data_IF_475017113462
#
_entry.id   IF_475017113462
#
_cell.length_a   1.000
_cell.length_b   1.000
_cell.length_c   1.000
_cell.angle_alpha   90.00
_cell.angle_beta   90.00
_cell.angle_gamma   90.00
#
_symmetry.space_group_name_H-M   'P 1'
#
loop_
_entity.id
_entity.type
_entity.pdbx_description
1 polymer ?
#
# COMPACT_ATOMS: atom_id res chain seq x y z
N UNK A 1 -2.56 16.10 -23.29
CA UNK A 1 -3.94 16.25 -22.28
C UNK A 1 -4.66 17.33 -23.17
N UNK A 2 -5.31 17.20 -23.61
CA UNK A 2 -6.12 17.79 -24.74
C UNK A 2 -6.73 19.23 -24.07
N UNK A 3 -5.81 20.42 -24.89
CA UNK A 3 -6.22 21.70 -24.88
C UNK A 3 -7.98 22.18 -24.63
N UNK A 4 -8.82 21.68 -25.38
CA UNK A 4 -10.14 21.68 -24.95
C UNK A 4 -11.05 21.04 -23.36
N UNK A 5 -10.27 20.40 -23.14
CA UNK A 5 -10.91 19.37 -21.98
C UNK A 5 -10.20 20.62 -20.67
N UNK A 6 -8.48 21.41 -21.10
CA UNK A 6 -8.15 22.54 -20.17
C UNK A 6 -9.35 23.85 -20.34
N UNK A 7 -9.19 23.75 -21.08
CA UNK A 7 -10.30 24.95 -21.51
C UNK A 7 -11.81 25.09 -20.65
N UNK A 8 -12.23 23.67 -21.35
CA UNK A 8 -13.46 23.58 -20.38
C UNK A 8 -13.53 23.66 -18.72
N UNK A 9 -12.57 22.68 -18.04
CA UNK A 9 -12.23 23.09 -16.97
C UNK A 9 -12.06 24.29 -16.40
N UNK A 10 -11.41 25.15 -16.83
CA UNK A 10 -10.91 26.57 -16.51
C UNK A 10 -12.57 27.31 -16.77
N UNK A 11 -13.16 27.04 -17.23
CA UNK A 11 -14.23 27.99 -17.89
C UNK A 11 -15.54 27.31 -16.42
N UNK A 12 -15.63 26.44 -16.03
CA UNK A 12 -16.52 25.63 -14.83
C UNK A 12 -15.91 26.18 -13.65
N UNK A 13 -14.53 26.53 -13.56
CA UNK A 13 -13.60 26.59 -12.31
C UNK A 13 -14.21 28.34 -12.33
N UNK A 14 -13.44 29.11 -13.45
CA UNK A 14 -14.22 30.42 -13.45
C UNK A 14 -16.09 30.77 -12.71
N UNK A 15 -16.76 29.72 -13.34
CA UNK A 15 -18.23 30.10 -13.58
C UNK A 15 -18.92 29.83 -11.73
N UNK A 16 -17.65 28.85 -10.95
CA UNK A 16 -17.89 28.66 -10.16
C UNK A 16 -17.47 29.78 -9.19
N UNK A 17 -16.39 30.34 -9.39
CA UNK A 17 -15.85 31.36 -8.58
C UNK A 17 -16.64 32.88 -8.26
N UNK A 18 -17.61 33.00 -9.74
CA UNK A 18 -18.37 33.67 -9.90
C UNK A 18 -19.63 33.48 -9.22
N UNK A 19 -20.41 32.34 -9.10
CA UNK A 19 -21.38 31.68 -8.33
C UNK A 19 -21.03 32.23 -7.03
N UNK A 20 -19.83 32.05 -6.27
CA UNK A 20 -19.44 32.23 -4.86
C UNK A 20 -19.32 33.58 -4.56
N UNK A 21 -19.14 34.60 -5.61
CA UNK A 21 -18.61 35.84 -5.17
C UNK A 21 -20.29 36.39 -5.11
N UNK A 22 -20.94 36.14 -6.16
CA UNK A 22 -22.76 36.54 -6.93
C UNK A 22 -23.28 36.16 -5.25
N UNK A 23 -23.16 35.19 -4.50
CA UNK A 23 -23.52 34.90 -3.15
C UNK A 23 -23.14 35.47 -2.33
N UNK A 24 -22.07 35.84 -2.07
CA UNK A 24 -21.10 36.90 -0.62
C UNK A 24 -21.90 38.36 -1.02
N UNK A 25 -22.59 38.20 -2.19
CA UNK A 25 -23.25 39.89 -2.80
C UNK A 25 -24.82 39.69 -2.35
N UNK A 26 -24.79 38.40 -2.10
CA UNK A 26 -26.55 38.55 -1.77
C UNK A 26 -27.46 38.32 -3.09
N UNK A 27 -27.00 37.60 -4.31
CA UNK A 27 -27.26 37.33 -5.87
C UNK A 27 -27.87 36.01 -5.94
N UNK A 28 -29.29 36.04 -6.14
CA UNK A 28 -29.38 34.48 -6.43
C UNK A 28 -29.12 33.90 -7.84
N UNK A 29 -28.34 32.85 -7.42
CA UNK A 29 -27.30 32.31 -8.42
C UNK A 29 -28.08 30.56 -8.81
N UNK A 30 -29.14 30.05 -8.50
CA UNK A 30 -29.47 28.76 -8.06
C UNK A 30 -30.68 28.59 -9.35
N UNK A 31 -31.44 30.34 -9.88
CA UNK A 31 -32.07 30.22 -11.39
C UNK A 31 -31.71 30.02 -12.48
N UNK A 32 -30.20 29.83 -12.40
CA UNK A 32 -29.42 30.54 -13.71
C UNK A 32 -28.39 29.37 -14.01
N UNK A 33 -28.75 29.31 -15.60
CA UNK A 33 -27.70 28.55 -15.60
C UNK A 33 -26.01 29.50 -16.12
N UNK A 34 -24.84 29.15 -16.02
CA UNK A 34 -23.84 29.89 -16.74
C UNK A 34 -23.24 29.24 -17.73
N UNK A 35 -22.54 30.44 -18.62
CA UNK A 35 -21.25 29.92 -19.64
C UNK A 35 -20.60 31.10 -19.23
N UNK A 36 -18.97 30.63 -19.31
CA UNK A 36 -17.72 31.73 -19.20
C UNK A 36 -17.19 31.69 -20.87
N UNK A 37 -16.68 33.10 -21.16
CA UNK A 37 -16.42 32.73 -22.48
C UNK A 37 -14.70 33.82 -22.18
N UNK A 38 -13.79 32.88 -22.82
CA UNK A 38 -12.33 33.48 -22.41
C UNK A 38 -11.67 34.17 -24.04
N UNK A 39 -11.44 35.09 -24.14
CA UNK A 39 -10.62 35.55 -24.93
C UNK A 39 -9.96 34.66 -25.15
N UNK A 40 -9.11 34.09 -26.43
CA UNK A 40 -7.89 33.37 -26.46
C UNK A 40 -6.76 34.58 -26.50
N UNK A 41 -6.81 35.83 -27.15
CA UNK A 41 -6.16 37.07 -27.45
C UNK A 41 -5.71 37.82 -26.50
N UNK A 42 -6.71 38.37 -25.57
CA UNK A 42 -6.75 39.38 -24.40
C UNK A 42 -6.51 38.90 -23.31
N UNK A 43 -7.28 37.61 -23.21
CA UNK A 43 -7.41 36.65 -21.79
C UNK A 43 -8.61 37.25 -21.52
N UNK A 44 -9.33 37.99 -21.86
CA UNK A 44 -10.60 38.64 -21.50
C UNK A 44 -11.50 37.69 -21.41
N UNK A 45 -12.50 37.48 -19.79
CA UNK A 45 -13.46 36.67 -19.40
C UNK A 45 -14.62 37.00 -18.90
N UNK A 46 -15.52 36.92 -20.17
CA UNK A 46 -17.27 37.06 -19.72
C UNK A 46 -17.88 35.90 -19.27
N UNK A 47 -18.88 36.13 -18.60
CA UNK A 47 -20.16 35.26 -17.60
C UNK A 47 -21.39 35.66 -18.51
N UNK A 48 -21.78 34.65 -18.70
CA UNK A 48 -22.92 35.19 -19.15
C UNK A 48 -24.06 33.77 -17.95
N UNK A 49 -25.49 34.51 -18.06
CA UNK A 49 -25.98 33.77 -17.66
C UNK A 49 -27.19 33.64 -18.03
N UNK A 50 -28.23 32.22 -18.25
CA UNK A 50 -29.44 32.50 -18.42
C UNK A 50 -30.18 31.55 -17.55
N UNK A 51 -32.08 32.03 -17.41
CA UNK A 51 -32.83 31.42 -16.73
C UNK A 51 -32.90 29.82 -16.95
N UNK A 52 -31.93 28.80 -16.04
CA UNK A 52 -32.56 27.45 -16.17
C UNK A 52 -33.83 27.08 -16.75
N UNK A 53 -34.18 26.31 -18.08
CA UNK A 53 -35.53 25.39 -18.63
C UNK A 53 -35.79 24.76 -17.48
N UNK A 54 -37.40 24.89 -17.54
CA UNK A 54 -38.22 23.95 -16.73
C UNK A 54 -37.89 22.27 -17.48
N UNK A 55 -38.06 21.43 -16.24
CA UNK A 55 -37.48 20.22 -16.46
C UNK A 55 -37.59 19.28 -17.59
N UNK A 56 -38.96 19.62 -18.09
CA UNK A 56 -40.18 19.47 -19.33
C UNK A 56 -39.77 20.41 -20.71
N UNK A 57 -39.07 21.10 -20.43
CA UNK A 57 -38.25 22.10 -21.37
C UNK A 57 -38.00 21.16 -23.09
N UNK A 58 -38.25 21.60 -24.42
CA UNK A 58 -37.86 21.07 -24.95
C UNK A 58 -36.70 21.54 -25.81
N UNK A 59 -35.87 20.57 -26.37
CA UNK A 59 -34.63 21.08 -26.77
C UNK A 59 -34.66 22.53 -27.84
N UNK A 60 -35.38 23.05 -28.04
CA UNK A 60 -35.71 24.17 -29.08
C UNK A 60 -36.24 25.18 -28.27
N UNK A 61 -36.63 25.07 -27.11
CA UNK A 61 -36.85 26.30 -25.82
C UNK A 61 -35.28 26.15 -25.26
N UNK A 62 -34.73 25.18 -24.85
CA UNK A 62 -33.01 25.31 -24.61
C UNK A 62 -32.41 25.70 -25.07
N UNK A 63 -32.26 26.04 -26.52
CA UNK A 63 -31.24 26.67 -27.25
C UNK A 63 -32.06 27.97 -27.60
N UNK A 64 -33.44 28.32 -27.15
CA UNK A 64 -34.12 30.02 -27.01
C UNK A 64 -32.91 30.36 -25.92
N UNK A 65 -33.58 29.84 -24.87
CA UNK A 65 -32.72 30.22 -23.59
C UNK A 65 -31.21 30.84 -23.41
N UNK A 66 -30.45 29.67 -23.92
CA UNK A 66 -29.22 29.89 -24.62
C UNK A 66 -28.96 31.52 -25.92
N UNK A 67 -29.77 31.34 -26.39
CA UNK A 67 -29.58 32.73 -27.73
C UNK A 67 -30.33 33.98 -26.79
N UNK A 68 -30.87 33.65 -25.62
CA UNK A 68 -31.10 35.03 -24.67
C UNK A 68 -29.84 35.65 -23.69
N UNK A 69 -28.81 34.93 -23.47
CA UNK A 69 -27.81 35.27 -22.44
C UNK A 69 -27.48 36.73 -22.35
N UNK A 70 -27.32 36.97 -21.20
CA UNK A 70 -26.93 38.06 -20.35
C UNK A 70 -25.47 37.99 -19.81
N UNK A 71 -24.73 39.12 -20.10
CA UNK A 71 -23.55 39.41 -19.82
C UNK A 71 -23.91 40.03 -18.29
N UNK A 72 -23.26 38.98 -17.05
CA UNK A 72 -23.51 39.63 -15.56
C UNK A 72 -22.41 39.68 -14.95
N UNK A 73 -21.03 39.83 -16.03
CA UNK A 73 -19.91 40.25 -15.40
C UNK A 73 -19.37 41.21 -14.85
N UNK A 74 -18.84 41.00 -13.39
CA UNK A 74 -18.51 42.13 -12.52
C UNK A 74 -17.74 43.07 -12.93
N UNK A 75 -17.78 44.10 -12.79
CA UNK A 75 -16.53 44.92 -13.04
C UNK A 75 -15.34 44.51 -11.61
N UNK A 76 -13.77 44.23 -12.71
CA UNK A 76 -12.84 43.77 -12.40
C UNK A 76 -13.18 42.52 -11.76
N UNK A 77 -13.65 41.59 -12.06
CA UNK A 77 -13.88 40.04 -12.08
C UNK A 77 -12.62 39.77 -12.90
N UNK A 78 -11.86 39.88 -13.98
CA UNK A 78 -10.97 39.40 -14.42
C UNK A 78 -9.86 39.31 -13.92
N UNK A 79 -9.46 40.00 -12.84
CA UNK A 79 -8.91 39.34 -11.64
C UNK A 79 -8.82 37.90 -11.04
N UNK A 80 -10.10 37.95 -10.87
CA UNK A 80 -10.59 36.76 -9.50
C UNK A 80 -9.92 35.70 -11.10
N UNK A 81 -11.00 35.69 -11.98
CA UNK A 81 -11.15 34.80 -13.45
C UNK A 81 -9.47 34.34 -14.09
N UNK A 82 -8.93 35.47 -13.90
CA UNK A 82 -7.23 34.83 -14.22
C UNK A 82 -6.60 34.49 -12.95
N UNK A 83 -6.75 34.50 -11.81
CA UNK A 83 -5.90 33.70 -10.96
C UNK A 83 -7.04 32.69 -10.99
N UNK A 84 -8.24 32.37 -10.69
CA UNK A 84 -8.63 30.94 -10.67
C UNK A 84 -8.31 30.11 -12.19
N UNK A 85 -8.31 30.33 -12.62
CA UNK A 85 -7.35 29.84 -14.45
C UNK A 85 -5.74 29.22 -14.16
N UNK A 86 -5.02 30.46 -13.83
CA UNK A 86 -3.62 29.91 -13.00
C UNK A 86 -3.83 28.78 -12.16
N UNK A 87 -4.46 28.99 -11.22
CA UNK A 87 -5.40 27.68 -9.98
C UNK A 87 -5.10 26.51 -10.59
N UNK A 88 -6.12 26.43 -11.65
CA UNK A 88 -6.56 25.41 -12.19
C UNK A 88 -5.53 24.70 -13.13
N UNK A 89 -4.86 25.64 -13.78
CA UNK A 89 -3.88 24.90 -15.01
C UNK A 89 -2.83 24.60 -14.22
N UNK A 90 -2.45 25.13 -12.92
CA UNK A 90 -1.47 24.58 -12.30
C UNK A 90 -1.52 23.18 -11.49
N UNK A 91 -2.75 22.87 -11.12
CA UNK A 91 -3.75 21.77 -10.77
C UNK A 91 -3.70 20.70 -11.83
N UNK A 92 -3.72 20.93 -13.20
CA UNK A 92 -4.10 20.48 -14.12
C UNK A 92 -2.44 19.50 -14.24
N UNK A 93 -1.50 20.22 -14.35
CA UNK A 93 -0.02 20.44 -14.59
C UNK A 93 0.13 19.63 -13.44
N UNK A 94 -0.20 19.23 -12.34
CA UNK A 94 0.36 18.66 -11.43
C UNK A 94 -0.48 17.21 -11.21
N UNK A 95 -1.21 17.02 -11.50
CA UNK A 95 -2.80 16.08 -11.61
C UNK A 95 -1.94 15.36 -13.66
N UNK A 96 -1.56 15.91 -14.16
CA UNK A 96 -0.98 15.16 -15.44
C UNK A 96 0.41 14.57 -14.65
N UNK A 97 1.38 15.40 -14.26
CA UNK A 97 2.91 14.76 -14.16
C UNK A 97 2.64 13.66 -12.92
N UNK A 98 1.79 13.61 -12.12
CA UNK A 98 1.45 12.30 -10.94
C UNK A 98 0.82 11.70 -12.23
N UNK A 99 0.06 11.56 -13.36
CA UNK A 99 -0.52 10.40 -13.83
C UNK A 99 0.71 9.73 -14.81
N UNK A 100 1.30 10.99 -15.44
CA UNK A 100 2.30 10.77 -15.98
C UNK A 100 3.30 9.23 -15.27
N UNK A 101 3.89 9.73 -13.42
CA UNK A 101 4.56 9.35 -12.61
C UNK A 101 3.81 7.75 -12.36
N UNK A 102 2.92 7.61 -12.71
CA UNK A 102 1.81 6.40 -11.91
C UNK A 102 1.68 5.57 -13.30
N UNK A 103 1.77 5.80 -14.44
CA UNK A 103 2.03 4.99 -15.29
C UNK A 103 3.71 4.86 -15.58
N UNK A 104 4.29 5.53 -15.53
CA UNK A 104 5.96 4.68 -15.09
C UNK A 104 6.29 4.18 -14.43
N UNK A 105 5.53 3.89 -13.28
CA UNK A 105 5.37 3.11 -12.07
C UNK A 105 4.91 1.88 -12.23
N UNK A 106 3.56 1.95 -13.21
CA UNK A 106 2.47 0.95 -13.24
C UNK A 106 3.19 -0.57 -13.89
N UNK A 107 4.18 0.10 -15.24
CA UNK A 107 5.26 -1.05 -15.60
C UNK A 107 6.41 -1.45 -14.71
N UNK A 108 6.67 -1.26 -13.73
CA UNK A 108 7.57 -1.25 -12.77
C UNK A 108 7.06 -2.40 -11.43
N UNK A 109 5.74 -2.61 -11.63
CA UNK A 109 4.67 -3.50 -10.58
C UNK A 109 5.26 -4.94 -10.45
N UNK A 110 5.91 -5.32 -9.59
CA UNK A 110 6.53 -6.88 -9.28
C UNK A 110 8.21 -6.16 -9.69
N UNK A 111 8.22 -5.21 -9.47
CA UNK A 111 10.41 -4.65 -9.37
C UNK A 111 10.19 -4.78 -8.31
N UNK A 112 12.04 -4.37 -8.04
CA UNK A 112 12.83 -3.96 -6.77
C UNK A 112 12.52 -2.43 -7.10
N UNK A 113 12.33 -1.62 -6.08
CA UNK A 113 12.70 -0.15 -6.37
C UNK A 113 13.68 0.18 -4.61
N UNK A 114 14.18 1.42 -4.69
CA UNK A 114 14.91 1.74 -3.62
C UNK A 114 13.79 2.50 -2.93
N UNK A 115 13.57 2.84 -1.67
CA UNK A 115 13.46 3.93 -1.41
C UNK A 115 13.36 4.72 0.27
N UNK A 116 13.24 5.99 0.25
CA UNK A 116 13.88 6.36 1.38
C UNK A 116 12.72 6.27 2.34
N UNK A 117 12.42 6.15 4.10
CA UNK A 117 11.60 5.77 4.83
C UNK A 117 11.69 7.46 5.28
N UNK A 118 10.68 8.14 5.08
CA UNK A 118 9.57 9.17 5.59
C UNK A 118 9.41 9.53 6.92
N UNK A 119 8.10 8.97 7.44
CA UNK A 119 7.49 8.88 8.40
C UNK A 119 6.69 7.79 8.54
N UNK A 120 6.36 7.35 9.78
CA UNK A 120 5.22 6.58 10.17
C UNK A 120 3.64 6.87 10.47
N UNK A 121 3.22 6.57 9.05
CA UNK A 121 1.50 6.72 9.72
C UNK A 121 0.98 6.09 10.53
N UNK A 122 1.10 6.18 11.53
CA UNK A 122 0.12 4.56 12.40
C UNK A 122 0.94 3.50 12.13
N UNK A 123 0.44 2.28 11.88
CA UNK A 123 1.34 1.14 11.38
C UNK A 123 1.82 0.78 10.06
N UNK A 124 1.25 1.68 9.64
CA UNK A 124 1.78 2.26 7.94
C UNK A 124 2.88 2.67 7.68
N UNK A 125 3.84 2.85 6.71
CA UNK A 125 5.36 3.42 6.26
C UNK A 125 5.05 3.87 5.60
N UNK A 126 5.36 5.47 5.45
CA UNK A 126 5.55 6.03 4.21
C UNK A 126 6.81 6.42 3.28
N UNK A 127 7.13 6.54 2.27
CA UNK A 127 8.38 5.61 1.88
C UNK A 127 8.76 6.98 0.20
N UNK A 128 9.67 7.58 0.32
CA UNK A 128 9.79 8.43 -0.62
C UNK A 128 11.04 7.62 -1.51
N UNK A 129 10.16 7.71 -3.35
CA UNK A 129 10.43 6.84 -4.43
C UNK A 129 11.13 7.78 -4.76
N UNK A 130 11.67 9.24 -4.61
CA UNK A 130 12.45 10.76 -5.08
C UNK A 130 11.18 11.19 -6.05
N UNK A 131 10.42 10.89 -6.93
CA UNK A 131 9.28 11.17 -7.93
C UNK A 131 8.30 11.40 -7.32
N UNK A 132 7.85 10.55 -6.20
CA UNK A 132 6.38 10.02 -5.71
C UNK A 132 6.62 9.48 -4.29
N UNK A 133 5.46 9.60 -3.32
CA UNK A 133 5.58 8.97 -2.35
C UNK A 133 4.64 7.79 -2.47
N UNK A 134 5.25 6.85 -1.80
CA UNK A 134 4.38 5.34 -1.85
C UNK A 134 4.12 5.20 -0.07
N UNK A 135 3.22 3.73 -0.05
CA UNK A 135 2.76 3.14 1.30
C UNK A 135 3.15 1.85 1.24
N UNK A 136 3.84 1.28 2.23
CA UNK A 136 4.33 0.03 2.98
C UNK A 136 3.01 -0.44 4.25
N UNK A 137 1.85 -0.88 3.74
CA UNK A 137 1.08 -1.65 5.06
C UNK A 137 1.56 -2.46 5.97
N UNK A 138 0.55 -2.53 6.86
CA UNK A 138 1.24 -3.16 8.29
C UNK A 138 1.90 -4.76 7.79
N UNK A 139 0.56 -5.25 7.38
CA UNK A 139 0.88 -6.40 7.05
C UNK A 139 1.96 -6.47 5.82
N UNK A 140 2.53 -5.78 5.11
CA UNK A 140 3.55 -5.92 4.06
C UNK A 140 5.23 -6.07 4.50
N UNK A 141 5.43 -5.01 6.05
CA UNK A 141 6.12 -5.44 6.85
C UNK A 141 6.47 -6.87 7.41
N UNK A 142 7.66 -6.89 7.52
CA UNK A 142 8.46 -7.77 7.65
C UNK A 142 8.32 -7.93 9.41
N UNK A 143 7.47 -8.91 10.08
CA UNK A 143 7.92 -8.71 11.66
C UNK A 143 8.90 -8.49 12.07
N UNK A 144 9.40 -7.52 13.32
CA UNK A 144 10.51 -7.92 13.79
C UNK A 144 11.37 -6.94 13.33
N UNK A 145 11.07 -6.65 12.20
CA UNK A 145 12.39 -5.59 11.26
C UNK A 145 12.33 -4.13 12.04
N UNK A 146 13.59 -3.26 12.54
CA UNK A 146 13.62 -2.28 12.62
C UNK A 146 13.74 -1.19 11.68
N UNK A 147 12.56 -0.35 11.51
CA UNK A 147 12.71 0.41 10.00
C UNK A 147 12.96 1.96 10.94
N UNK A 148 14.24 2.80 10.35
CA UNK A 148 14.63 3.69 11.06
C UNK A 148 13.76 4.85 10.01
N UNK A 149 13.54 6.28 10.32
CA UNK A 149 13.71 7.36 9.81
C UNK A 149 14.93 7.87 9.06
N UNK A 150 14.30 7.95 7.71
CA UNK A 150 15.66 8.32 6.63
C UNK A 150 16.82 7.00 6.43
N UNK A 151 15.91 6.28 6.69
CA UNK A 151 16.77 4.70 6.33
C UNK A 151 16.17 4.70 4.56
N UNK A 152 17.51 4.14 4.04
CA UNK A 152 17.19 3.34 2.78
C UNK A 152 17.19 2.27 2.61
N UNK A 153 16.34 1.46 2.07
CA UNK A 153 15.96 0.19 1.86
C UNK A 153 15.69 -0.17 0.03
N UNK A 154 15.80 -1.31 0.10
CA UNK A 154 14.71 -1.92 -1.00
C UNK A 154 13.62 -2.89 -0.83
N UNK A 155 12.45 -1.94 -1.52
CA UNK A 155 11.03 -2.86 -1.77
C UNK A 155 10.88 -3.22 -3.29
N UNK A 156 9.72 -4.30 -2.78
CA UNK A 156 8.79 -4.56 -4.60
C UNK A 156 7.82 -3.49 -4.44
N UNK A 157 7.73 -3.24 -5.61
CA UNK A 157 6.46 -2.47 -5.70
C UNK A 157 5.35 -3.53 -6.17
N UNK A 158 4.26 -4.09 -4.73
CA UNK A 158 3.16 -4.64 -4.97
C UNK A 158 1.91 -4.39 -5.87
N UNK A 159 1.41 -3.37 -5.67
CA UNK A 159 0.69 -2.72 -6.63
C UNK A 159 0.39 -1.31 -7.01
N UNK A 160 -0.59 -0.49 -7.88
CA UNK A 160 -0.72 0.58 -7.72
C UNK A 160 -2.61 0.97 -7.49
N UNK A 161 -2.94 1.58 -6.60
CA UNK A 161 -4.43 1.14 -6.15
C UNK A 161 -4.61 2.72 -6.19
N UNK A 162 -6.51 2.63 -6.77
CA UNK A 162 -6.87 3.91 -6.50
C UNK A 162 -7.50 4.21 -5.65
N UNK A 163 -7.52 5.63 -4.62
CA UNK A 163 -7.62 5.28 -3.02
C UNK A 163 -8.96 6.87 -3.16
N UNK A 164 -9.85 7.10 -2.59
CA UNK A 164 -10.34 8.42 -2.53
C UNK A 164 -9.04 9.57 -2.55
N UNK A 165 -8.19 9.16 -2.20
CA UNK A 165 -7.21 10.57 -2.53
C UNK A 165 -5.95 10.28 -3.97
N UNK A 166 -6.48 9.65 -4.87
CA UNK A 166 -6.14 9.52 -5.66
C UNK A 166 -5.40 7.81 -5.81
N UNK A 167 -4.56 8.04 -7.11
CA UNK A 167 -3.36 6.89 -7.45
C UNK A 167 -2.52 6.67 -6.13
N UNK A 168 -2.30 5.64 -5.52
CA UNK A 168 -1.33 5.36 -4.40
C UNK A 168 -0.28 4.11 -4.66
N UNK A 169 0.77 4.00 -4.70
CA UNK A 169 1.67 3.01 -4.47
C UNK A 169 2.33 1.86 -3.46
N UNK A 170 1.61 0.67 -3.46
CA UNK A 170 2.00 0.00 -2.39
C UNK A 170 2.52 -0.47 -2.33
N UNK A 171 4.07 -0.74 -1.26
CA UNK A 171 5.05 -1.48 -1.65
C UNK A 171 5.24 -2.73 -0.36
N UNK A 172 5.93 -3.74 -0.41
CA UNK A 172 5.96 -4.47 0.32
C UNK A 172 7.92 -5.32 0.65
N UNK A 173 7.50 -5.38 1.46
CA UNK A 173 8.73 -6.46 2.21
C UNK A 173 8.54 -7.69 2.35
N UNK A 174 7.45 -8.24 3.10
CA UNK A 174 6.63 -9.17 3.03
C UNK A 174 6.82 -10.15 2.25
N UNK A 175 5.96 -9.47 1.18
CA UNK A 175 5.44 -10.27 0.25
C UNK A 175 7.05 -11.67 -0.55
N UNK A 176 6.71 -12.84 -0.84
CA UNK A 176 7.13 -13.83 -1.48
C UNK A 176 8.51 -13.39 -2.47
N UNK A 177 7.70 -12.59 -3.30
CA UNK A 177 7.83 -12.37 -4.58
C UNK A 177 9.48 -11.35 -4.43
N UNK A 178 9.31 -10.52 -3.09
CA UNK A 178 10.35 -9.62 -2.56
C UNK A 178 11.75 -10.68 -2.65
N UNK A 179 11.81 -11.39 -2.47
CA UNK A 179 12.90 -12.71 -1.98
C UNK A 179 13.41 -12.71 -3.29
N UNK A 180 12.57 -13.44 -4.51
CA UNK A 180 12.37 -13.91 -5.77
C UNK A 180 13.09 -13.07 -6.13
N UNK A 181 13.17 -11.60 -6.30
CA UNK A 181 13.10 -10.56 -7.31
C UNK A 181 14.92 -9.86 -6.42
N UNK A 182 14.88 -10.18 -4.96
CA UNK A 182 16.43 -10.12 -4.48
C UNK A 182 17.58 -11.22 -5.04
N UNK A 183 16.93 -12.62 -5.56
CA UNK A 183 17.85 -12.97 -6.03
C UNK A 183 18.18 -13.19 -7.59
N UNK A 184 17.22 -12.27 -8.08
CA UNK A 184 17.65 -12.28 -9.47
C UNK A 184 18.30 -10.99 -9.86
N UNK A 185 18.50 -9.80 -8.69
CA UNK A 185 19.36 -8.96 -8.35
C UNK A 185 21.06 -9.25 -7.94
N UNK A 186 20.73 -10.75 -6.97
CA UNK A 186 22.47 -10.93 -6.48
C UNK A 186 23.08 -12.46 -7.80
N UNK A 187 21.92 -12.97 -8.24
CA UNK A 187 22.39 -14.29 -8.50
C UNK A 187 22.21 -13.78 -10.38
N UNK A 188 23.62 -13.24 -11.40
CA UNK A 188 23.16 -13.35 -12.74
C UNK A 188 22.40 -14.37 -13.62
N UNK A 189 22.58 -15.57 -12.94
CA UNK A 189 22.37 -16.71 -13.81
C UNK A 189 20.55 -17.05 -13.97
N UNK A 190 19.79 -15.83 -12.93
CA UNK A 190 18.62 -15.53 -13.49
C UNK A 190 17.95 -15.27 -14.45
N UNK A 191 18.79 -13.88 -14.90
CA UNK A 191 18.64 -12.96 -15.46
C UNK A 191 19.02 -13.31 -17.03
N UNK A 192 20.26 -14.72 -17.09
CA UNK A 192 20.64 -15.43 -18.46
C UNK A 192 18.90 -16.63 -18.46
N UNK A 193 18.31 -16.57 -17.69
CA UNK A 193 17.06 -17.53 -17.30
C UNK A 193 17.56 -19.34 -17.71
N UNK A 194 18.80 -19.71 -16.87
CA UNK A 194 19.69 -20.73 -16.89
C UNK A 194 18.90 -21.06 -15.36
N UNK A 195 18.60 -20.46 -14.46
CA UNK A 195 18.53 -20.55 -13.05
C UNK A 195 17.17 -19.91 -12.81
N UNK A 196 15.96 -20.36 -12.27
CA UNK A 196 15.06 -20.64 -12.38
C UNK A 196 14.19 -20.99 -10.58
N UNK A 197 13.52 -19.66 -9.77
CA UNK A 197 12.66 -20.26 -8.58
C UNK A 197 11.18 -20.93 -9.11
N UNK A 198 11.01 -22.46 -9.19
CA UNK A 198 9.72 -22.84 -9.49
C UNK A 198 9.20 -22.35 -8.01
N UNK A 199 9.78 -22.86 -7.08
CA UNK A 199 8.63 -23.04 -5.62
C UNK A 199 8.95 -22.11 -4.90
N UNK A 200 8.28 -20.83 -3.68
CA UNK A 200 8.81 -20.67 -3.14
C UNK A 200 7.87 -20.66 -1.45
N UNK A 201 7.72 -20.54 -0.75
CA UNK A 201 7.31 -20.31 0.56
C UNK A 201 7.96 -19.56 1.58
N UNK A 202 7.39 -18.49 2.16
CA UNK A 202 8.12 -17.62 3.53
C UNK A 202 6.92 -17.44 4.02
N UNK A 203 7.61 -17.26 5.57
CA UNK A 203 7.23 -16.68 6.72
C UNK A 203 7.96 -15.60 6.82
N UNK A 204 7.52 -14.60 6.81
CA UNK A 204 8.59 -13.06 6.63
C UNK A 204 9.06 -12.71 8.38
N UNK A 205 10.32 -12.63 8.13
CA UNK A 205 10.77 -12.29 9.46
C UNK A 205 11.27 -13.61 10.05
N UNK A 206 11.45 -14.71 9.41
CA UNK A 206 11.79 -16.00 9.99
C UNK A 206 11.96 -17.04 9.21
N UNK A 207 12.07 -17.44 8.52
CA UNK A 207 12.26 -18.20 7.34
C UNK A 207 12.12 -18.35 6.16
N UNK A 208 12.42 -18.01 4.79
CA UNK A 208 11.80 -18.79 3.58
C UNK A 208 12.41 -19.78 2.93
N UNK A 209 12.03 -20.93 2.15
CA UNK A 209 12.27 -21.97 1.31
C UNK A 209 12.27 -21.88 0.23
N UNK A 210 13.16 -21.56 -0.67
CA UNK A 210 13.12 -21.30 -2.07
C UNK A 210 13.70 -22.38 -3.07
N UNK A 211 12.86 -23.29 -4.14
CA UNK A 211 12.97 -24.17 -4.96
C UNK A 211 13.49 -24.06 -6.17
N UNK A 212 14.62 -23.78 -6.43
CA UNK A 212 14.91 -23.87 -7.78
C UNK A 212 15.95 -24.79 -8.71
N UNK A 213 15.78 -24.31 -9.61
CA UNK A 213 15.78 -25.56 -10.88
C UNK A 213 16.87 -24.41 -12.18
N UNK A 214 17.73 -25.08 -12.74
CA UNK A 214 17.91 -24.96 -14.01
C UNK A 214 17.60 -25.69 -14.97
N UNK A 215 17.81 -25.23 -16.24
CA UNK A 215 17.25 -25.69 -17.46
C UNK A 215 18.40 -26.06 -18.28
N UNK A 216 19.64 -25.74 -17.51
CA UNK A 216 21.31 -25.89 -18.92
C UNK A 216 21.47 -27.21 -18.11
N UNK A 217 22.03 -28.07 -18.44
CA UNK A 217 23.12 -29.04 -17.86
C UNK A 217 24.22 -28.53 -17.60
N UNK A 218 24.40 -29.42 -16.64
CA UNK A 218 25.82 -28.81 -15.71
C UNK A 218 25.65 -27.62 -15.19
N UNK A 219 24.71 -26.58 -15.11
CA UNK A 219 24.66 -26.10 -14.07
C UNK A 219 23.91 -25.73 -12.39
N UNK A 220 24.59 -26.34 -11.65
CA UNK A 220 24.03 -26.23 -10.60
C UNK A 220 22.96 -25.02 -10.16
N UNK A 221 22.05 -25.59 -9.65
CA UNK A 221 20.68 -24.46 -9.53
C UNK A 221 20.97 -23.84 -8.02
N UNK A 222 21.51 -24.64 -7.21
CA UNK A 222 21.73 -24.61 -5.44
C UNK A 222 22.70 -23.59 -5.43
N UNK A 223 23.79 -24.37 -6.35
CA UNK A 223 25.48 -23.54 -5.48
C UNK A 223 25.04 -22.14 -6.63
N UNK A 224 25.06 -21.83 -7.81
CA UNK A 224 24.71 -20.90 -7.83
C UNK A 224 23.76 -19.78 -7.47
N UNK A 225 22.75 -19.83 -6.37
CA UNK A 225 21.87 -19.40 -5.73
C UNK A 225 22.76 -18.61 -4.26
N UNK A 226 23.06 -20.03 -3.66
CA UNK A 226 24.20 -19.85 -2.51
C UNK A 226 25.52 -19.39 -2.78
N UNK A 227 26.27 -19.11 -4.10
CA UNK A 227 27.62 -18.81 -4.39
C UNK A 227 28.27 -18.98 -3.52
N UNK A 228 29.34 -18.63 -3.77
CA UNK A 228 31.08 -19.05 -2.88
C UNK A 228 31.22 -19.24 -1.46
N UNK A 229 30.96 -19.57 -0.43
CA UNK A 229 31.02 -19.66 1.01
C UNK A 229 29.63 -18.84 1.44
N UNK A 230 28.79 -19.21 0.77
CA UNK A 230 27.14 -18.53 0.51
C UNK A 230 27.16 -17.14 0.57
N UNK A 231 28.17 -16.27 -0.08
CA UNK A 231 28.20 -14.63 -0.28
C UNK A 231 26.49 -14.47 -0.45
N UNK A 232 26.16 -15.13 -1.54
CA UNK A 232 24.60 -14.29 -2.61
C UNK A 232 23.48 -14.37 -1.51
N UNK A 233 23.51 -16.22 -1.18
CA UNK A 233 21.98 -16.17 0.08
C UNK A 233 22.37 -14.95 1.18
N UNK A 234 23.99 -14.94 1.40
CA UNK A 234 24.07 -14.01 2.60
C UNK A 234 23.54 -12.14 2.71
N UNK A 235 24.04 -12.29 1.11
CA UNK A 235 23.75 -10.72 0.70
C UNK A 235 21.48 -10.62 0.64
N UNK A 236 21.06 -11.52 0.58
CA UNK A 236 19.90 -11.16 0.31
C UNK A 236 19.31 -11.64 1.67
N UNK A 237 20.37 -12.69 3.03
CA UNK A 237 19.44 -13.02 4.03
C UNK A 237 19.55 -11.51 4.62
N UNK A 238 20.79 -10.57 4.86
CA UNK A 238 21.48 -9.54 4.72
C UNK A 238 19.78 -8.09 4.77
N UNK A 239 19.44 -8.20 3.65
CA UNK A 239 18.54 -7.21 2.95
C UNK A 239 17.11 -7.76 3.53
N UNK A 240 17.17 -9.01 3.95
CA UNK A 240 15.42 -8.88 4.69
C UNK A 240 15.61 -9.27 5.87
N UNK A 241 16.64 -8.69 6.39
CA UNK A 241 16.91 -8.38 8.05
C UNK A 241 17.01 -10.02 9.10
N UNK A 242 18.16 -10.39 8.36
CA UNK A 242 18.55 -11.76 8.45
C UNK A 242 17.81 -13.27 8.85
N UNK A 243 16.54 -12.72 8.16
CA UNK A 243 15.47 -13.80 7.65
C UNK A 243 16.46 -15.04 6.69
N UNK A 244 16.09 -16.41 7.79
CA UNK A 244 16.76 -17.68 7.08
C UNK A 244 16.46 -17.96 5.70
N UNK A 245 17.02 -18.06 4.38
CA UNK A 245 16.72 -18.32 3.65
C UNK A 245 17.63 -20.12 3.37
N UNK A 246 16.34 -20.61 2.79
CA UNK A 246 16.76 -22.10 2.84
C UNK A 246 16.57 -22.60 1.35
N UNK A 247 17.68 -22.38 0.50
CA UNK A 247 17.53 -22.87 -1.18
C UNK A 247 18.02 -24.53 -1.59
N UNK A 248 16.79 -24.97 -1.99
CA UNK A 248 16.68 -26.25 -2.43
C UNK A 248 16.36 -26.22 -3.64
N UNK A 249 16.94 -27.95 -4.22
CA UNK A 249 16.93 -28.32 -5.46
C UNK A 249 15.20 -28.47 -5.87
N UNK A 250 14.87 -27.88 -6.77
CA UNK A 250 13.69 -28.94 -7.50
C UNK A 250 13.56 -30.02 -8.05
N UNK A 251 13.05 -30.71 -7.40
CA UNK A 251 12.46 -32.37 -8.39
C UNK A 251 11.05 -32.20 -8.78
N UNK A 252 10.73 -32.64 -10.04
CA UNK A 252 9.61 -32.97 -10.48
C UNK A 252 8.73 -34.05 -9.68
N UNK A 253 9.17 -35.14 -9.56
CA UNK A 253 9.02 -35.71 -7.99
C UNK A 253 8.45 -35.31 -6.60
N UNK A 254 7.48 -35.11 -6.45
CA UNK A 254 7.11 -34.52 -5.14
C UNK A 254 7.51 -35.80 -3.90
N UNK A 255 7.90 -36.53 -4.10
CA UNK A 255 8.32 -37.28 -2.49
C UNK A 255 9.95 -36.55 -2.49
N UNK A 256 10.76 -36.85 -4.10
CA UNK A 256 11.84 -35.81 -3.83
C UNK A 256 12.20 -34.76 -3.22
N UNK A 257 11.27 -34.31 -3.67
CA UNK A 257 11.22 -32.64 -3.50
C UNK A 257 10.13 -32.21 -2.15
N UNK A 258 9.65 -33.18 -1.44
CA UNK A 258 9.58 -32.97 -0.26
C UNK A 258 10.93 -33.46 0.75
N UNK A 259 11.21 -34.46 0.48
CA UNK A 259 12.64 -34.55 0.85
C UNK A 259 13.51 -33.70 1.37
N UNK A 260 13.79 -33.12 -0.22
CA UNK A 260 14.62 -31.69 0.21
C UNK A 260 14.58 -30.56 1.10
N UNK A 261 13.07 -30.65 0.73
CA UNK A 261 12.47 -29.54 1.72
C UNK A 261 12.53 -29.59 2.88
N UNK A 262 12.66 -30.98 3.45
CA UNK A 262 12.55 -31.00 4.91
C UNK A 262 14.14 -30.80 5.46
N UNK A 263 14.96 -30.35 4.53
CA UNK A 263 16.47 -30.27 4.72
C UNK A 263 16.69 -28.98 5.97
N UNK A 264 17.15 -29.22 7.45
CA UNK A 264 18.38 -30.37 7.12
C UNK A 264 18.05 -31.56 7.69
N UNK A 265 16.81 -32.15 7.88
CA UNK A 265 17.12 -33.69 8.07
C UNK A 265 17.13 -34.57 6.96
N UNK A 266 17.42 -35.24 7.60
CA UNK A 266 18.51 -36.72 6.77
C UNK A 266 17.79 -37.88 6.94
N UNK A 267 17.93 -38.89 5.80
CA UNK A 267 17.37 -40.15 5.62
C UNK A 267 16.02 -40.42 6.32
N UNK A 268 15.06 -39.36 5.43
CA UNK A 268 13.59 -39.53 5.09
C UNK A 268 13.14 -40.70 4.19
N UNK A 269 12.05 -41.24 4.68
CA UNK A 269 11.42 -41.86 3.61
C UNK A 269 9.38 -41.24 3.28
N UNK A 270 9.73 -40.93 2.51
CA UNK A 270 8.44 -40.51 1.91
C UNK A 270 7.21 -41.10 0.95
N UNK A 271 5.99 -41.13 1.96
CA UNK A 271 5.16 -42.19 1.08
C UNK A 271 4.08 -41.21 0.69
N UNK A 272 3.78 -40.79 -0.79
CA UNK A 272 2.59 -40.13 -1.26
C UNK A 272 0.96 -41.07 -1.29
N UNK A 273 -0.11 -40.05 -0.32
CA UNK A 273 -1.14 -40.63 -0.59
C UNK A 273 -1.58 -39.30 -1.92
N UNK A 274 -1.98 -39.94 -2.67
CA UNK A 274 -2.56 -38.99 -4.15
C UNK A 274 -3.67 -38.81 -3.82
N UNK A 275 -4.98 -39.29 -3.79
CA UNK A 275 -6.18 -39.25 -3.52
C UNK A 275 -6.46 -38.30 -2.18
N UNK A 276 -5.62 -38.43 -1.20
CA UNK A 276 -5.68 -37.17 -0.28
C UNK A 276 -4.68 -36.35 -0.07
N UNK A 277 -3.69 -35.97 -1.34
CA UNK A 277 -2.59 -35.41 -1.23
C UNK A 277 -1.77 -35.36 0.09
N UNK A 278 -1.83 -36.33 0.66
CA UNK A 278 -1.27 -36.62 1.99
C UNK A 278 0.38 -37.26 1.77
N UNK A 279 1.60 -36.47 2.33
CA UNK A 279 2.85 -37.37 2.53
C UNK A 279 2.91 -37.43 3.66
N UNK A 280 3.29 -39.30 3.73
CA UNK A 280 3.90 -39.48 5.25
C UNK A 280 5.37 -39.40 5.42
N UNK A 281 5.78 -39.15 6.07
CA UNK A 281 7.21 -38.57 6.23
C UNK A 281 7.67 -39.71 7.07
N UNK A 282 8.41 -40.68 6.98
CA UNK A 282 8.52 -41.48 8.45
C UNK A 282 10.59 -40.78 8.69
N UNK A 283 10.77 -40.03 9.56
CA UNK A 283 12.48 -39.46 9.98
C UNK A 283 12.66 -40.70 11.14
N UNK A 284 14.26 -41.06 11.32
CA UNK A 284 15.05 -41.46 12.42
C UNK A 284 14.40 -40.48 13.57
N UNK A 285 14.58 -41.33 15.08
CA UNK A 285 14.16 -40.34 16.02
C UNK A 285 15.08 -39.12 16.33
N UNK A 286 16.48 -39.38 15.85
CA UNK A 286 17.50 -37.86 15.67
C UNK A 286 17.17 -37.08 14.89
N UNK A 287 16.23 -37.47 13.69
CA UNK A 287 15.96 -36.57 12.28
C UNK A 287 14.83 -35.75 13.05
N UNK A 288 13.57 -36.43 13.79
CA UNK A 288 12.59 -36.31 14.03
C UNK A 288 12.40 -34.64 14.60
N UNK A 289 13.02 -34.08 15.06
CA UNK A 289 12.55 -32.78 16.00
C UNK A 289 13.37 -31.98 14.58
N UNK A 290 14.46 -32.09 13.74
CA UNK A 290 14.32 -31.11 12.65
C UNK A 290 13.90 -31.13 10.95
N UNK A 291 13.06 -32.28 11.48
CA UNK A 291 12.28 -32.64 10.41
C UNK A 291 11.08 -31.59 10.66
N UNK A 292 10.71 -31.85 11.90
CA UNK A 292 9.18 -30.83 12.57
C UNK A 292 9.82 -29.45 12.29
N UNK A 293 10.41 -29.25 12.75
CA UNK A 293 11.55 -28.29 12.99
C UNK A 293 10.72 -27.42 14.66
N UNK A 294 11.26 -26.30 15.08
CA UNK A 294 10.57 -25.25 15.58
C UNK A 294 9.13 -24.76 15.37
N UNK A 295 8.49 -25.15 16.43
CA UNK A 295 7.36 -24.62 16.29
C UNK A 295 6.14 -25.30 15.24
N UNK A 296 6.87 -26.61 14.68
CA UNK A 296 6.39 -27.06 13.58
C UNK A 296 6.22 -26.28 11.92
N UNK A 297 7.50 -25.36 11.90
CA UNK A 297 7.71 -24.05 10.92
C UNK A 297 8.19 -24.80 9.28
N UNK A 298 9.09 -26.35 9.93
CA UNK A 298 9.77 -26.67 9.01
C UNK A 298 8.62 -27.23 7.90
N UNK A 299 8.00 -28.51 8.60
CA UNK A 299 6.73 -28.75 7.93
C UNK A 299 5.99 -28.19 7.77
N UNK A 300 5.60 -26.83 8.35
CA UNK A 300 4.27 -25.95 7.44
C UNK A 300 4.96 -25.53 6.15
N UNK A 301 6.28 -25.02 6.11
CA UNK A 301 7.01 -24.06 4.95
C UNK A 301 6.90 -25.06 4.03
N UNK A 302 7.36 -26.65 4.30
CA UNK A 302 7.54 -27.53 3.10
C UNK A 302 5.86 -27.53 2.27
N UNK A 303 5.15 -28.03 3.33
CA UNK A 303 3.70 -27.85 3.06
C UNK A 303 3.44 -26.78 2.25
N UNK A 304 3.17 -25.91 2.10
CA UNK A 304 3.27 -24.77 1.42
C UNK A 304 3.98 -24.93 0.16
N UNK A 305 5.03 -24.86 0.24
CA UNK A 305 6.37 -25.09 -1.20
C UNK A 305 5.99 -26.02 -1.91
N UNK A 306 5.70 -27.22 -1.78
CA UNK A 306 4.76 -28.22 -1.93
C UNK A 306 3.66 -28.51 -2.53
N UNK A 307 2.45 -27.71 -2.06
CA UNK A 307 1.17 -28.03 -2.05
C UNK A 307 0.47 -29.52 -1.01
N UNK A 308 1.62 -30.42 -0.72
CA UNK A 308 1.48 -31.28 -0.11
C UNK A 308 1.06 -31.03 1.51
N UNK A 309 -0.32 -32.25 2.34
CA UNK A 309 -0.11 -31.58 3.66
C UNK A 309 0.84 -32.84 3.97
N UNK A 310 1.80 -32.57 5.08
CA UNK A 310 2.81 -33.47 5.28
C UNK A 310 2.49 -33.99 6.48
N UNK A 311 2.75 -35.22 7.37
CA UNK A 311 2.87 -35.77 8.31
C UNK A 311 3.48 -36.65 8.54
N UNK A 312 4.58 -35.88 9.31
CA UNK A 312 6.09 -37.10 10.07
C UNK A 312 5.92 -37.47 11.25
N UNK A 313 6.34 -38.86 11.17
CA UNK A 313 6.39 -39.85 11.86
C UNK A 313 7.89 -40.17 12.58
N UNK A 314 7.98 -40.85 13.47
CA UNK A 314 9.45 -41.38 13.83
C UNK A 314 9.22 -42.80 13.30
N UNK A 315 10.24 -43.60 13.09
CA UNK A 315 10.27 -44.97 12.86
C UNK A 315 10.96 -45.33 13.86
N UNK A 316 10.30 -45.09 15.57
CA UNK A 316 10.29 -46.22 16.19
C UNK A 316 8.95 -46.74 16.70
N UNK A 317 9.20 -48.37 16.52
CA UNK A 317 7.84 -48.45 16.59
C UNK A 317 6.95 -48.52 17.72
N UNK A 318 5.88 -47.57 17.85
CA UNK A 318 4.95 -47.98 18.79
C UNK A 318 3.54 -47.50 18.20
N UNK A 319 2.76 -48.45 17.69
CA UNK A 319 1.66 -48.60 17.57
C UNK A 319 0.71 -47.62 18.88
N UNK A 320 1.13 -46.80 18.58
CA UNK A 320 -0.32 -45.69 19.91
C UNK A 320 -1.55 -46.38 19.14
N UNK A 321 -2.48 -46.19 20.04
CA UNK A 321 -3.61 -46.70 19.98
C UNK A 321 -4.65 -45.81 19.38
N UNK A 322 -5.10 -46.03 18.05
CA UNK A 322 -6.36 -45.37 17.22
C UNK A 322 -7.25 -44.38 18.47
N UNK A 323 -6.74 -43.24 18.82
CA UNK A 323 -8.08 -42.41 19.60
C UNK A 323 -8.59 -42.03 17.98
N UNK A 324 -9.93 -42.36 18.30
CA UNK A 324 -11.09 -42.02 17.25
C UNK A 324 -11.08 -40.61 16.72
N UNK A 325 -10.58 -39.16 16.39
CA UNK A 325 -10.64 -38.48 15.98
C UNK A 325 -11.91 -38.06 15.60
N UNK A 326 -13.15 -37.58 16.11
CA UNK A 326 -14.05 -37.47 15.27
C UNK A 326 -13.74 -36.43 14.05
N UNK A 327 -14.21 -36.84 12.90
CA UNK A 327 -14.20 -35.85 11.95
C UNK A 327 -14.77 -35.00 12.39
N UNK A 328 -14.45 -32.93 12.14
CA UNK A 328 -14.97 -32.10 12.09
C UNK A 328 -15.86 -32.28 10.90
N UNK A 329 -17.35 -32.45 11.23
CA UNK A 329 -18.13 -32.54 10.10
C UNK A 329 -17.92 -31.39 9.30
N UNK A 330 -18.05 -31.52 7.98
CA UNK A 330 -18.11 -30.00 6.96
C UNK A 330 -19.15 -29.44 7.34
N UNK A 331 -18.64 -27.99 7.36
CA UNK A 331 -19.09 -26.65 7.81
C UNK A 331 -20.27 -26.25 6.67
N UNK A 332 -21.11 -26.77 6.40
CA UNK A 332 -22.12 -25.80 5.69
C UNK A 332 -22.29 -24.56 5.58
N UNK A 333 -21.38 -23.84 4.78
CA UNK A 333 -21.43 -22.60 4.35
C UNK A 333 -22.88 -21.88 4.13
N UNK A 334 -24.02 -21.92 4.97
CA UNK A 334 -25.21 -21.05 5.11
C UNK A 334 -25.47 -20.54 6.83
N UNK A 335 -24.48 -19.62 6.88
CA UNK A 335 -25.02 -18.96 8.47
C UNK A 335 -26.78 -17.82 8.18
N UNK A 336 -27.79 -18.96 8.15
CA UNK A 336 -28.78 -18.15 8.77
C UNK A 336 -28.79 -17.62 10.08
N UNK A 337 -28.81 -16.42 10.03
CA UNK A 337 -28.58 -14.91 11.00
C UNK A 337 -29.89 -15.49 11.82
N UNK A 338 -29.75 -16.02 13.27
CA UNK A 338 -30.69 -16.59 13.92
C UNK A 338 -31.54 -14.94 14.42
N UNK A 339 -32.71 -15.42 14.50
CA UNK A 339 -33.59 -13.85 15.04
C UNK A 339 -33.15 -13.71 16.35
N UNK A 340 -32.32 -14.21 17.20
CA UNK A 340 -31.93 -13.70 18.56
C UNK A 340 -30.69 -12.61 18.82
N UNK A 341 -30.00 -13.26 17.35
CA UNK A 341 -28.83 -11.92 17.03
C UNK A 341 -28.59 -10.72 17.06
N UNK A 342 -29.87 -10.89 16.28
CA UNK A 342 -30.79 -9.88 15.43
C UNK A 342 -31.75 -8.22 16.53
N UNK A 343 -32.07 -9.34 17.47
CA UNK A 343 -32.90 -9.16 18.29
C UNK A 343 -32.22 -8.02 19.39
N UNK A 344 -30.82 -8.84 20.06
CA UNK A 344 -29.86 -8.00 20.76
C UNK A 344 -29.02 -6.72 19.95
N UNK A 345 -28.38 -6.80 18.68
CA UNK A 345 -28.24 -5.33 17.89
C UNK A 345 -29.44 -4.60 17.82
N UNK A 346 -30.92 -4.95 18.10
CA UNK A 346 -31.83 -3.92 17.97
C UNK A 346 -32.20 -3.10 18.78
N UNK A 347 -31.85 -4.05 19.72
CA UNK A 347 -31.89 -3.52 21.45
C UNK A 347 -30.73 -2.43 21.97
N UNK A 348 -30.05 -2.58 21.77
CA UNK A 348 -28.68 -1.86 21.76
C UNK A 348 -28.71 -0.49 20.96
N UNK A 349 -29.06 -0.57 19.61
CA UNK A 349 -29.03 0.25 18.93
C UNK A 349 -30.48 1.30 19.62
N UNK A 350 -31.80 1.04 19.95
CA UNK A 350 -32.38 1.74 20.43
C UNK A 350 -31.68 2.30 22.21
N UNK A 351 -31.15 1.60 22.60
CA UNK A 351 -30.32 2.55 24.11
C UNK A 351 -29.68 3.29 23.59
N UNK A 352 -29.28 3.35 22.26
CA UNK A 352 -27.80 4.59 21.83
C UNK A 352 -29.00 5.82 21.53
N UNK A 353 -30.28 5.92 20.97
CA UNK A 353 -31.28 6.56 20.71
C UNK A 353 -31.53 7.51 22.22
N UNK A 354 -31.76 6.55 22.77
CA UNK A 354 -32.54 7.12 24.17
C UNK A 354 -31.60 7.99 25.28
N UNK A 355 -30.19 8.14 24.58
CA UNK A 355 -29.20 8.67 25.71
C UNK A 355 -28.62 10.03 25.30
N UNK A 356 -29.44 10.67 23.94
CA UNK A 356 -29.05 11.87 23.24
C UNK A 356 -28.75 13.34 24.29
N UNK A 357 -29.84 13.28 25.19
CA UNK A 357 -29.69 14.61 25.77
C UNK A 357 -28.80 14.49 26.85
N UNK A 358 -27.77 13.75 27.35
CA UNK A 358 -26.85 13.91 28.32
C UNK A 358 -25.55 14.39 27.20
N UNK A 359 -25.46 14.21 26.31
CA UNK A 359 -24.10 14.34 25.44
C UNK A 359 -23.64 16.21 25.42
N UNK A 360 -25.10 16.96 25.85
CA UNK A 360 -24.57 18.63 25.48
C UNK A 360 -24.32 18.98 27.00
N UNK A 361 -24.48 17.82 28.22
CA UNK A 361 -24.05 18.62 29.59
C UNK A 361 -22.43 18.59 29.50
N UNK A 362 -22.11 17.27 28.79
CA UNK A 362 -20.44 16.85 29.03
C UNK A 362 -19.75 17.79 28.18
N UNK A 363 -20.15 18.35 26.88
CA UNK A 363 -19.71 19.59 26.79
C UNK A 363 -19.61 20.80 26.83
N UNK A 364 -20.58 21.08 28.19
CA UNK A 364 -20.53 22.52 28.65
C UNK A 364 -19.46 22.55 30.13
N UNK A 365 -19.50 21.00 30.68
CA UNK A 365 -18.51 20.76 31.64
C UNK A 365 -17.11 20.87 31.24
N UNK A 366 -16.80 20.15 30.09
CA UNK A 366 -15.45 20.57 29.33
C UNK A 366 -15.03 22.34 28.76
N UNK A 367 -15.83 22.89 29.03
CA UNK A 367 -15.33 24.05 28.30
C UNK A 367 -15.05 25.01 29.91
N UNK A 368 -14.90 24.83 30.76
CA UNK A 368 -15.16 25.24 32.27
C UNK A 368 -13.20 24.94 33.10
N UNK A 369 -12.67 24.17 32.21
CA UNK A 369 -11.68 23.15 32.99
C UNK A 369 -10.32 23.59 32.07
N UNK A 370 -10.25 24.64 30.89
CA UNK A 370 -9.86 24.88 30.49
C UNK A 370 -9.13 26.05 30.50
N UNK A 371 -9.64 26.92 31.50
CA UNK A 371 -9.17 28.16 31.89
C UNK A 371 -8.50 28.52 33.15
N UNK A 372 -7.81 26.81 33.76
CA UNK A 372 -7.48 27.06 34.97
C UNK A 372 -5.72 26.74 35.19
N UNK A 373 -5.39 26.33 33.48
CA UNK A 373 -3.87 26.15 34.02
C UNK A 373 -3.24 27.35 33.78
N UNK A 374 -2.61 28.13 34.54
CA UNK A 374 -1.62 29.46 34.98
C UNK A 374 -0.14 28.45 34.45
N UNK A 375 0.20 28.68 33.38
CA UNK A 375 2.47 28.64 33.46
C UNK A 375 2.46 29.18 34.24
N UNK A 376 3.80 29.12 35.01
CA UNK A 376 4.55 30.32 35.79
C UNK A 376 5.54 29.89 34.88
N UNK A 377 5.60 32.02 34.49
CA UNK A 377 6.85 32.36 33.48
C UNK A 377 8.10 32.44 34.75
N UNK A 378 9.76 31.59 34.35
CA UNK A 378 10.73 31.59 35.22
C UNK A 378 11.09 32.25 34.33
N UNK A 379 11.80 33.85 35.22
CA UNK A 379 12.41 34.76 34.69
C UNK A 379 13.89 34.39 35.05
N UNK A 380 14.57 34.24 33.72
CA UNK A 380 16.05 34.81 33.65
C UNK A 380 16.32 35.34 32.93
N UNK A 381 16.91 36.53 33.55
CA UNK A 381 17.19 38.02 33.19
C UNK A 381 19.15 37.35 32.71
N UNK A 382 19.86 38.03 31.66
CA UNK A 382 21.01 38.20 31.36
C UNK A 382 20.88 39.07 30.24
N UNK A 383 21.31 40.44 30.38
CA UNK A 383 21.61 41.69 30.29
C UNK A 383 22.97 42.05 29.16
N UNK A 384 22.80 42.25 28.00
CA UNK A 384 24.10 42.11 27.26
C UNK A 384 23.65 43.17 25.90
N UNK A 385 24.64 44.24 25.83
CA UNK A 385 24.06 44.96 25.02
C UNK A 385 25.07 44.69 23.02
N UNK A 386 24.14 45.14 22.14
CA UNK A 386 25.17 45.15 20.91
C UNK A 386 26.37 45.30 20.94
N UNK A 387 27.44 44.98 20.07
CA UNK A 387 28.64 45.66 19.66
C UNK A 387 28.99 45.40 18.08
N UNK A 388 28.62 46.66 16.99
CA UNK A 388 28.60 46.45 15.84
C UNK A 388 30.06 46.32 15.64
N UNK A 389 30.84 45.51 14.77
CA UNK A 389 31.75 45.63 13.97
C UNK A 389 31.60 45.26 12.24
N UNK A 390 31.83 46.33 11.63
CA UNK A 390 32.20 46.11 10.20
C UNK A 390 32.84 45.10 9.34
N UNK A 391 33.26 44.75 8.09
CA UNK A 391 33.94 44.14 7.88
C UNK A 391 34.94 44.78 6.80
N UNK A 392 36.19 43.96 6.97
CA UNK A 392 37.36 43.88 6.63
C UNK A 392 37.68 42.87 5.24
N UNK A 393 37.35 43.79 4.24
CA UNK A 393 38.52 42.90 3.09
C UNK A 393 39.67 42.50 3.24
N UNK A 394 40.33 42.07 2.78
CA UNK A 394 41.58 41.80 2.43
C UNK A 394 41.56 40.37 1.42
N UNK A 395 42.29 40.76 0.11
CA UNK A 395 42.57 39.83 -0.76
C UNK A 395 44.24 39.13 -0.62
N UNK A 396 44.46 38.17 -1.06
CA UNK A 396 45.73 37.27 -1.59
C UNK A 396 46.09 35.76 -1.36
N UNK A 397 46.22 35.92 -2.59
CA UNK A 397 47.19 34.26 -2.95
C UNK A 397 46.59 33.13 -3.03
#
# INVERSE_FOLDING_TARGET
MDPNVILETIKEAIIAAYKRDAREQGTEVDSFDYDAVIDPVNGETKVFAWPIPAEDASEKEIEKAKKEKKDVTPPGFGRIAAQTAKQVIHQKIREAEKGAIMEEFQEKVGSLVSGLILRFDGPNVRIDLGRTEAVMLAEDRIPNERLNLNQRLSFLIKAINETPRGKEIFLSRADPQFVVKLFAREVPEFNSGSVEIKAIAREPGVRTKAAVFSSQTGVDPVGSCVGQKGVRVQAVTNEIGGERVDVIAWSDDPAELIKSSLSPAENLSVELDKEKAIAKVSAPEDQLSMAIGKDGQNVRLTAKLTGWRIEVEGNGMISAPEEKVEEPAPVPVTQKITKTKARKLAKKAKEVEANEPKIEELKDELKVEELQVKVPVLKTGITGEPGEEEPKSEDNK
#
